data_IF_420274329024
#
_entry.id   IF_420274329024
#
_cell.length_a   1.000
_cell.length_b   1.000
_cell.length_c   1.000
_cell.angle_alpha   90.00
_cell.angle_beta   90.00
_cell.angle_gamma   90.00
#
_symmetry.space_group_name_H-M   'P 1'
#
loop_
_entity.id
_entity.type
_entity.pdbx_description
1 polymer ?
#
# COMPACT_ATOMS: atom_id res chain seq x y z
N UNK A 1 -48.40 -64.01 -21.74
CA UNK A 1 -46.87 -63.70 -21.21
C UNK A 1 -45.96 -63.85 -21.48
N UNK A 2 -45.01 -62.46 -22.12
CA UNK A 2 -44.10 -61.69 -23.17
C UNK A 2 -44.44 -60.32 -22.49
N UNK A 3 -43.75 -59.83 -21.33
CA UNK A 3 -43.50 -59.20 -20.16
C UNK A 3 -41.62 -58.85 -20.41
N UNK A 4 -40.90 -59.26 -21.40
CA UNK A 4 -39.24 -59.33 -20.94
C UNK A 4 -38.55 -58.43 -22.15
N UNK A 5 -39.23 -57.51 -22.84
CA UNK A 5 -39.06 -56.44 -24.00
C UNK A 5 -39.23 -55.29 -23.76
N UNK A 6 -40.03 -54.95 -22.53
CA UNK A 6 -40.55 -53.39 -22.49
C UNK A 6 -40.01 -52.56 -21.70
N UNK A 7 -38.95 -54.06 -20.02
CA UNK A 7 -38.45 -53.28 -19.46
C UNK A 7 -36.94 -52.70 -20.39
N UNK A 8 -36.31 -53.82 -20.99
CA UNK A 8 -35.13 -53.73 -21.79
C UNK A 8 -34.88 -52.36 -22.36
N UNK A 9 -35.83 -52.09 -22.80
CA UNK A 9 -35.95 -50.66 -23.80
C UNK A 9 -35.82 -49.13 -23.14
N UNK A 10 -36.22 -49.37 -21.57
CA UNK A 10 -36.43 -48.53 -20.35
C UNK A 10 -35.22 -48.33 -19.83
N UNK A 11 -34.58 -49.60 -19.42
CA UNK A 11 -33.13 -49.32 -18.43
C UNK A 11 -32.31 -48.82 -19.88
N UNK A 12 -32.30 -49.62 -21.33
CA UNK A 12 -31.63 -49.01 -22.09
C UNK A 12 -31.72 -46.92 -22.38
N UNK A 13 -32.80 -46.56 -22.20
CA UNK A 13 -33.02 -44.92 -21.70
C UNK A 13 -32.59 -44.55 -20.81
N UNK A 14 -32.43 -44.93 -19.92
CA UNK A 14 -31.76 -44.68 -18.57
C UNK A 14 -30.29 -44.81 -18.50
N UNK A 15 -29.99 -45.52 -19.12
CA UNK A 15 -28.31 -45.93 -19.65
C UNK A 15 -27.43 -44.77 -19.68
N UNK A 16 -28.00 -43.94 -20.59
CA UNK A 16 -27.57 -43.07 -21.36
C UNK A 16 -27.33 -41.52 -20.57
N UNK A 17 -28.72 -41.14 -19.83
CA UNK A 17 -28.39 -40.11 -19.04
C UNK A 17 -27.62 -40.21 -17.77
N UNK A 18 -27.51 -41.70 -17.03
CA UNK A 18 -26.64 -42.10 -15.58
C UNK A 18 -25.34 -42.27 -16.55
N UNK A 19 -24.72 -42.66 -17.51
CA UNK A 19 -23.46 -42.77 -18.13
C UNK A 19 -23.02 -41.16 -18.70
N UNK A 20 -23.49 -40.30 -18.53
CA UNK A 20 -23.25 -38.63 -18.93
C UNK A 20 -23.04 -38.31 -17.67
N UNK A 21 -24.03 -38.32 -17.00
CA UNK A 21 -23.67 -37.58 -15.53
C UNK A 21 -22.34 -38.65 -14.51
N UNK A 22 -22.14 -39.74 -15.00
CA UNK A 22 -20.83 -40.34 -14.51
C UNK A 22 -19.58 -39.96 -15.28
N UNK A 23 -19.95 -39.37 -16.63
CA UNK A 23 -18.62 -39.05 -17.18
C UNK A 23 -18.36 -37.65 -16.68
N UNK A 24 -19.50 -36.66 -16.66
CA UNK A 24 -19.13 -35.65 -16.10
C UNK A 24 -18.94 -35.43 -14.62
N UNK A 25 -18.94 -36.27 -13.85
CA UNK A 25 -18.71 -36.72 -12.47
C UNK A 25 -17.08 -36.40 -12.69
N UNK A 26 -16.39 -38.03 -13.41
CA UNK A 26 -15.45 -38.41 -13.74
C UNK A 26 -14.75 -37.11 -13.88
N UNK A 27 -14.89 -36.33 -15.05
CA UNK A 27 -14.82 -35.15 -16.04
C UNK A 27 -14.31 -33.98 -14.94
N UNK A 28 -15.26 -33.73 -13.91
CA UNK A 28 -14.85 -32.93 -12.84
C UNK A 28 -14.11 -33.01 -11.32
N UNK A 29 -13.99 -34.14 -11.25
CA UNK A 29 -13.35 -34.70 -10.36
C UNK A 29 -11.41 -35.09 -10.30
N UNK A 30 -11.60 -35.09 -11.67
CA UNK A 30 -9.74 -35.82 -12.34
C UNK A 30 -9.49 -34.51 -13.14
N UNK A 31 -10.65 -33.65 -13.54
CA UNK A 31 -9.40 -32.46 -14.20
C UNK A 31 -9.64 -30.82 -13.43
N UNK A 32 -11.24 -30.11 -13.26
CA UNK A 32 -11.22 -29.56 -12.78
C UNK A 32 -11.24 -29.27 -11.38
N UNK A 33 -11.08 -30.18 -10.25
CA UNK A 33 -10.69 -30.41 -8.93
C UNK A 33 -9.53 -30.02 -8.61
N UNK A 34 -8.31 -30.95 -9.69
CA UNK A 34 -6.50 -30.52 -9.32
C UNK A 34 -6.42 -29.34 -10.15
N UNK A 35 -6.78 -28.81 -11.36
CA UNK A 35 -6.48 -27.19 -11.97
C UNK A 35 -7.00 -26.11 -10.90
N UNK A 36 -8.32 -26.41 -10.02
CA UNK A 36 -8.47 -25.43 -9.11
C UNK A 36 -7.97 -25.32 -7.91
N UNK A 37 -7.40 -26.62 -7.51
CA UNK A 37 -6.90 -26.84 -6.03
C UNK A 37 -5.46 -26.17 -6.67
N UNK A 38 -4.91 -26.51 -7.69
CA UNK A 38 -3.04 -25.93 -7.78
C UNK A 38 -3.40 -24.63 -8.13
N UNK A 39 -4.28 -23.90 -8.63
CA UNK A 39 -3.99 -22.23 -9.11
C UNK A 39 -4.43 -22.06 -7.48
N UNK A 40 -5.32 -22.51 -6.76
CA UNK A 40 -5.31 -21.94 -5.56
C UNK A 40 -4.57 -21.87 -4.80
N UNK A 41 -3.31 -23.37 -4.75
CA UNK A 41 -2.17 -23.53 -3.87
C UNK A 41 -1.03 -22.19 -4.28
N UNK A 42 -0.93 -21.53 -5.72
CA UNK A 42 0.02 -21.00 -6.60
C UNK A 42 -0.33 -19.63 -5.44
N UNK A 43 -1.62 -19.65 -5.42
CA UNK A 43 -2.04 -18.05 -4.78
C UNK A 43 -1.32 -17.66 -3.34
N UNK A 44 -1.77 -19.05 -2.46
CA UNK A 44 -1.19 -19.23 -1.53
C UNK A 44 -0.03 -19.12 -1.34
N UNK A 45 0.61 -19.70 -2.40
CA UNK A 45 2.02 -19.99 -1.92
C UNK A 45 3.03 -18.53 -2.58
N UNK A 46 2.41 -17.68 -3.02
CA UNK A 46 2.53 -16.03 -3.88
C UNK A 46 2.76 -15.43 -2.39
N UNK A 47 1.54 -15.07 -1.71
CA UNK A 47 0.90 -14.57 -0.64
C UNK A 47 1.82 -15.05 0.78
N UNK A 48 2.07 -16.24 1.04
CA UNK A 48 2.82 -16.63 1.77
C UNK A 48 4.48 -15.84 1.23
N UNK A 49 4.93 -16.50 0.57
CA UNK A 49 6.26 -16.06 0.46
C UNK A 49 6.13 -14.26 0.16
N UNK A 50 5.50 -13.33 -0.06
CA UNK A 50 4.94 -12.58 -0.15
C UNK A 50 5.44 -11.99 1.37
N UNK A 51 4.73 -12.30 2.26
CA UNK A 51 4.80 -12.12 3.95
C UNK A 51 5.92 -12.38 4.36
N UNK A 52 6.57 -13.46 4.01
CA UNK A 52 8.05 -13.95 4.22
C UNK A 52 9.57 -12.89 3.86
N UNK A 53 9.30 -12.26 2.73
CA UNK A 53 9.99 -11.35 2.05
C UNK A 53 9.65 -10.06 3.07
N UNK A 54 8.39 -9.69 3.11
CA UNK A 54 8.63 -8.48 4.36
C UNK A 54 8.97 -8.49 5.68
N UNK A 55 8.88 -9.91 6.51
CA UNK A 55 9.34 -10.24 7.67
C UNK A 55 10.79 -10.02 7.43
N UNK A 56 11.27 -10.43 6.45
CA UNK A 56 13.15 -10.62 6.43
C UNK A 56 13.50 -9.11 6.26
N UNK A 57 13.37 -8.08 5.06
CA UNK A 57 13.30 -7.02 5.55
C UNK A 57 13.61 -6.64 6.93
N UNK A 58 11.98 -6.85 7.36
CA UNK A 58 12.01 -5.91 8.89
C UNK A 58 12.66 -6.53 10.13
N UNK A 59 13.01 -7.87 9.47
CA UNK A 59 14.31 -8.72 10.46
C UNK A 59 15.64 -8.05 10.01
N UNK A 60 16.05 -7.86 8.72
CA UNK A 60 17.48 -7.38 8.53
C UNK A 60 17.57 -6.11 9.17
N UNK A 61 16.39 -5.19 8.88
CA UNK A 61 16.42 -3.59 9.16
C UNK A 61 16.33 -3.59 10.93
N UNK A 62 15.89 -4.79 12.17
CA UNK A 62 16.41 -4.77 13.03
C UNK A 62 17.57 -4.87 13.73
N UNK A 63 18.36 -6.10 12.76
CA UNK A 63 19.77 -6.89 13.29
C UNK A 63 20.55 -5.31 12.95
N UNK A 64 20.59 -4.71 11.59
CA UNK A 64 20.77 -3.11 11.73
C UNK A 64 21.16 -2.41 12.74
N UNK A 65 20.15 -2.23 13.40
CA UNK A 65 20.03 -1.52 14.26
C UNK A 65 20.24 -2.15 15.30
N UNK A 66 20.19 -3.66 16.23
CA UNK A 66 21.12 -4.09 16.59
C UNK A 66 22.96 -4.01 16.47
N UNK A 67 23.08 -4.12 15.57
CA UNK A 67 24.45 -3.86 15.52
C UNK A 67 25.07 -2.50 15.74
N UNK A 68 24.05 -1.31 15.76
CA UNK A 68 24.56 -0.03 15.63
C UNK A 68 24.57 0.09 17.20
N UNK A 69 23.22 -0.32 17.95
CA UNK A 69 23.08 -0.31 19.63
C UNK A 69 24.01 -1.26 19.99
N UNK A 70 25.18 -2.06 19.39
CA UNK A 70 25.97 -2.42 20.10
C UNK A 70 27.24 -1.45 20.04
N UNK A 71 27.43 -0.57 19.47
CA UNK A 71 28.74 0.37 19.47
C UNK A 71 28.35 1.57 20.50
N UNK A 72 29.28 1.90 21.03
CA UNK A 72 29.20 3.09 21.96
C UNK A 72 28.38 4.30 21.65
N UNK A 73 28.85 4.20 19.96
CA UNK A 73 28.66 5.94 18.97
C UNK A 73 26.63 5.39 18.50
N UNK A 74 26.40 4.12 18.48
CA UNK A 74 25.36 4.10 17.91
C UNK A 74 24.48 4.39 19.26
N UNK A 75 24.82 3.81 20.33
CA UNK A 75 23.61 3.72 21.56
C UNK A 75 24.19 5.41 22.07
N UNK A 76 25.22 6.42 21.80
CA UNK A 76 24.60 7.68 21.73
C UNK A 76 23.98 8.57 21.04
N UNK A 77 23.91 8.06 19.56
CA UNK A 77 23.47 8.37 18.25
C UNK A 77 21.70 8.21 19.13
N UNK A 78 21.30 6.96 19.13
CA UNK A 78 19.84 6.44 19.98
C UNK A 78 19.72 7.50 20.55
N UNK A 79 20.53 7.66 21.88
CA UNK A 79 19.74 8.71 22.92
C UNK A 79 20.09 9.79 22.60
N UNK A 80 20.25 10.52 21.51
CA UNK A 80 19.93 11.47 20.83
C UNK A 80 18.93 11.58 20.24
N UNK A 81 18.59 10.51 19.37
CA UNK A 81 17.02 10.89 18.30
C UNK A 81 15.90 10.55 19.15
N UNK A 82 16.07 8.98 20.32
CA UNK A 82 14.73 8.71 20.53
C UNK A 82 14.46 9.76 22.04
N UNK A 83 15.63 10.07 23.04
CA UNK A 83 15.19 10.64 24.69
C UNK A 83 15.90 11.76 24.18
N UNK A 84 16.40 12.53 23.06
CA UNK A 84 16.73 14.08 22.94
C UNK A 84 17.46 14.29 24.25
N UNK A 85 18.65 14.07 24.31
CA UNK A 85 19.42 14.10 24.97
C UNK A 85 20.75 14.61 24.70
N UNK A 86 21.13 15.93 25.12
CA UNK A 86 22.14 16.39 24.39
C UNK A 86 23.41 16.32 25.49
N UNK A 87 24.88 16.73 24.79
CA UNK A 87 25.86 16.26 25.65
C UNK A 87 25.92 17.86 26.32
N UNK A 88 26.77 17.80 26.99
CA UNK A 88 26.90 18.86 28.33
C UNK A 88 27.67 19.96 27.49
N UNK A 89 27.84 19.96 26.36
CA UNK A 89 28.45 21.34 25.92
C UNK A 89 27.27 21.53 24.86
N UNK A 90 26.19 21.10 24.30
CA UNK A 90 25.03 21.49 23.49
C UNK A 90 23.90 22.00 24.64
N UNK A 91 23.50 22.82 23.04
CA UNK A 91 21.92 23.58 23.57
C UNK A 91 21.20 23.70 22.67
N UNK A 92 19.92 23.69 23.15
CA UNK A 92 18.48 23.67 22.06
C UNK A 92 18.27 24.97 21.95
N UNK A 93 18.81 25.79 20.64
CA UNK A 93 18.00 26.65 19.98
C UNK A 93 17.19 27.01 19.64
N UNK A 94 16.10 27.32 20.19
CA UNK A 94 14.86 27.42 19.43
C UNK A 94 15.07 27.87 18.63
N UNK A 95 13.89 27.45 17.28
CA UNK A 95 13.95 27.97 16.31
C UNK A 95 12.79 28.98 16.79
N UNK A 96 13.06 30.35 16.44
CA UNK A 96 12.21 32.01 16.91
C UNK A 96 11.28 31.71 15.32
N UNK A 97 9.79 31.69 15.87
CA UNK A 97 9.25 31.84 15.30
C UNK A 97 9.52 32.60 14.36
N UNK A 98 9.24 32.29 12.46
CA UNK A 98 9.67 33.02 11.54
C UNK A 98 9.17 34.60 11.28
N UNK A 99 9.78 35.43 12.01
CA UNK A 99 9.23 36.96 11.88
C UNK A 99 7.85 36.95 10.71
N UNK A 100 6.80 37.62 11.06
CA UNK A 100 5.49 37.54 9.93
C UNK A 100 6.37 39.57 10.16
N UNK A 101 7.54 39.04 9.53
CA UNK A 101 7.61 40.71 8.58
C UNK A 101 6.34 41.39 7.74
N UNK A 102 5.82 42.22 8.39
CA UNK A 102 4.71 42.63 7.48
C UNK A 102 5.64 43.87 6.43
N UNK A 103 5.75 43.37 4.99
CA UNK A 103 6.64 43.92 4.16
C UNK A 103 6.16 44.69 3.69
N UNK A 104 5.74 45.78 4.51
CA UNK A 104 5.33 47.15 4.22
C UNK A 104 6.44 47.98 3.08
N UNK A 105 6.20 47.27 1.73
CA UNK A 105 6.76 47.86 0.15
C UNK A 105 6.19 49.28 0.49
N UNK A 106 7.23 50.55 -0.19
CA UNK A 106 7.20 51.59 -0.81
C UNK A 106 6.21 51.39 -1.66
N UNK A 107 5.14 51.97 -2.03
CA UNK A 107 4.60 51.75 -3.06
C UNK A 107 5.11 52.92 -4.40
N UNK A 108 6.22 53.14 -4.95
CA UNK A 108 7.44 53.62 -5.75
C UNK A 108 7.90 52.57 -6.69
N UNK A 109 8.65 52.56 -7.69
CA UNK A 109 9.17 51.85 -8.81
C UNK A 109 10.84 51.96 -7.94
N UNK A 110 10.88 50.33 -7.66
CA UNK A 110 10.46 49.20 -8.54
C UNK A 110 10.06 47.95 -7.39
N UNK A 111 9.86 48.65 -6.02
CA UNK A 111 8.79 47.92 -4.92
C UNK A 111 7.16 47.00 -5.59
N UNK A 112 6.72 48.58 -6.25
CA UNK A 112 5.42 47.91 -6.52
C UNK A 112 5.41 46.15 -7.21
N UNK A 113 6.30 45.78 -7.90
CA UNK A 113 6.38 44.66 -8.55
C UNK A 113 6.75 42.99 -7.55
N UNK A 114 7.46 43.70 -6.63
CA UNK A 114 7.60 42.67 -5.27
C UNK A 114 6.68 42.96 -4.62
N UNK A 115 5.73 44.23 -4.48
CA UNK A 115 5.01 43.79 -3.44
C UNK A 115 3.44 42.87 -4.28
N UNK A 116 3.53 42.81 -5.33
CA UNK A 116 2.35 41.85 -5.94
C UNK A 116 2.85 40.70 -6.18
N UNK A 117 4.27 40.31 -6.40
CA UNK A 117 4.80 39.10 -6.42
C UNK A 117 4.63 38.27 -4.78
N UNK A 118 4.39 38.75 -3.48
CA UNK A 118 4.52 39.09 -2.01
C UNK A 118 3.08 38.40 -1.88
N UNK A 119 2.44 39.68 -1.84
CA UNK A 119 0.97 39.42 -2.05
C UNK A 119 0.34 38.33 -2.78
N UNK A 120 0.27 37.78 -3.76
CA UNK A 120 0.18 36.46 -4.42
C UNK A 120 0.40 35.52 -3.55
N UNK A 121 1.74 35.44 -3.54
CA UNK A 121 2.05 34.26 -2.45
C UNK A 121 1.79 34.06 -1.20
N UNK A 122 1.27 35.08 -0.55
CA UNK A 122 0.49 35.06 0.39
C UNK A 122 -0.83 34.73 0.63
N UNK A 123 -1.70 35.03 -0.36
CA UNK A 123 -2.89 34.38 -1.20
C UNK A 123 -2.74 32.92 -1.50
N UNK A 124 -1.70 33.00 -1.88
CA UNK A 124 -1.62 30.88 -2.04
C UNK A 124 -1.38 30.04 -1.11
N UNK A 125 -0.37 30.06 -0.45
CA UNK A 125 -0.76 30.09 1.01
C UNK A 125 -1.45 30.05 2.16
N UNK A 126 -2.10 30.60 2.02
CA UNK A 126 -3.24 31.00 2.32
C UNK A 126 -4.50 29.84 1.90
N UNK A 127 -4.36 29.67 1.36
CA UNK A 127 -5.73 28.89 0.40
C UNK A 127 -4.65 26.99 0.27
N UNK A 128 -3.74 26.90 0.88
CA UNK A 128 -2.71 25.80 0.48
C UNK A 128 -2.92 24.94 2.63
N UNK A 129 -2.68 26.03 3.59
CA UNK A 129 -3.01 25.76 4.61
C UNK A 129 -4.75 25.42 4.75
N UNK A 130 -5.28 25.54 4.26
CA UNK A 130 -6.58 25.74 4.55
C UNK A 130 -7.20 24.22 3.60
N UNK A 131 -6.67 23.57 2.93
CA UNK A 131 -6.65 22.44 2.49
C UNK A 131 -7.45 22.01 1.00
N UNK A 132 -7.30 22.59 0.46
CA UNK A 132 -7.64 22.92 -0.73
C UNK A 132 -6.68 22.50 -1.65
N UNK A 133 -6.48 21.45 -1.87
CA UNK A 133 -5.14 20.88 -2.78
C UNK A 133 -6.03 19.92 -4.27
N UNK A 134 -7.26 20.67 -4.68
CA UNK A 134 -8.24 19.73 -5.16
C UNK A 134 -8.56 20.78 -6.79
N UNK A 135 -7.42 21.90 -7.17
CA UNK A 135 -8.01 22.32 -8.74
C UNK A 135 -6.84 22.66 -9.29
N UNK A 136 -6.07 21.16 -9.92
CA UNK A 136 -5.08 21.49 -11.04
C UNK A 136 -5.74 20.26 -11.56
N UNK A 137 -7.06 20.01 -12.12
CA UNK A 137 -7.21 19.01 -13.63
C UNK A 137 -7.11 19.44 -14.70
N UNK A 138 -5.72 18.71 -15.21
CA UNK A 138 -5.39 18.89 -16.77
C UNK A 138 -6.63 18.50 -17.39
N UNK A 139 -7.70 17.98 -16.92
CA UNK A 139 -8.70 17.47 -18.43
C UNK A 139 -9.93 17.91 -18.37
N UNK A 140 -10.50 18.48 -17.61
CA UNK A 140 -11.41 19.62 -17.91
C UNK A 140 -11.30 20.14 -18.92
N UNK A 141 -12.53 20.05 -20.09
CA UNK A 141 -12.34 20.45 -21.43
C UNK A 141 -12.29 22.44 -21.29
#
# INVERSE_FOLDING_TARGET
MNVPLLLANRLRSMALPIAIVAILGLTVTFLVVPLRTWMAQRDMVETRSGQYAAYEEVNDALQDEIDALRTPEGVRQAVREQLGYLLPNERRVPLLEMPNASVTLPARWPYTLVASIVSLRETQRSGVEQGNLDTYDPTRP
#
